data_IF_896068600768
#
_entry.id   IF_896068600768
#
_cell.length_a   1.000
_cell.length_b   1.000
_cell.length_c   1.000
_cell.angle_alpha   90.00
_cell.angle_beta   90.00
_cell.angle_gamma   90.00
#
_symmetry.space_group_name_H-M   'P 1'
#
loop_
_entity.id
_entity.type
_entity.pdbx_description
1 polymer ?
#
# COMPACT_ATOMS: atom_id res chain seq x y z
N UNK A 1 -28.59 -2.45 -33.90
CA UNK A 1 -27.23 -1.90 -33.62
C UNK A 1 -26.77 -2.01 -32.63
N UNK A 2 -26.90 -2.50 -31.21
CA UNK A 2 -26.12 -3.20 -29.96
C UNK A 2 -25.78 -4.62 -30.70
N UNK A 3 -27.23 -5.59 -30.93
CA UNK A 3 -27.28 -6.89 -31.24
C UNK A 3 -26.04 -7.38 -32.31
N UNK A 4 -25.90 -6.21 -33.61
CA UNK A 4 -25.01 -6.26 -34.88
C UNK A 4 -23.41 -6.39 -33.94
N UNK A 5 -23.36 -5.55 -33.17
CA UNK A 5 -21.82 -5.13 -32.71
C UNK A 5 -21.06 -5.84 -31.72
N UNK A 6 -22.47 -7.23 -31.23
CA UNK A 6 -22.00 -8.13 -30.27
C UNK A 6 -21.77 -9.73 -31.37
N UNK A 7 -22.55 -9.73 -32.52
CA UNK A 7 -22.36 -10.49 -33.35
C UNK A 7 -21.10 -10.30 -33.98
N UNK A 8 -20.70 -8.96 -34.63
CA UNK A 8 -19.10 -8.98 -35.03
C UNK A 8 -18.22 -9.04 -33.86
N UNK A 9 -17.91 -8.90 -32.40
CA UNK A 9 -17.18 -9.70 -31.52
C UNK A 9 -16.93 -10.97 -31.53
N UNK A 10 -18.29 -11.74 -31.81
CA UNK A 10 -18.53 -12.90 -31.75
C UNK A 10 -17.48 -13.60 -32.79
N UNK A 11 -17.80 -13.10 -33.66
CA UNK A 11 -17.61 -13.62 -35.57
C UNK A 11 -15.61 -12.96 -35.21
N UNK A 12 -15.54 -11.93 -34.81
CA UNK A 12 -14.05 -11.91 -34.68
C UNK A 12 -13.32 -12.95 -33.37
N UNK A 13 -13.93 -12.94 -32.36
CA UNK A 13 -13.29 -14.10 -31.53
C UNK A 13 -13.38 -15.62 -32.42
N UNK A 14 -14.34 -16.10 -32.60
CA UNK A 14 -13.97 -17.02 -33.72
C UNK A 14 -13.11 -17.29 -34.75
N UNK A 15 -12.55 -15.80 -35.33
CA UNK A 15 -12.01 -16.18 -36.15
C UNK A 15 -10.22 -16.23 -35.64
N UNK A 16 -10.33 -16.00 -34.37
CA UNK A 16 -9.25 -15.98 -33.34
C UNK A 16 -8.77 -17.18 -33.08
N UNK A 17 -9.76 -17.55 -32.40
CA UNK A 17 -10.08 -19.26 -31.71
C UNK A 17 -8.82 -19.86 -33.27
N UNK A 18 -9.96 -19.68 -34.48
CA UNK A 18 -9.82 -20.87 -35.15
C UNK A 18 -8.58 -20.99 -35.74
N UNK A 19 -8.17 -19.31 -35.79
CA UNK A 19 -6.26 -19.10 -36.06
C UNK A 19 -5.74 -20.23 -35.64
N UNK A 20 -5.55 -19.74 -34.42
CA UNK A 20 -4.87 -20.42 -32.85
C UNK A 20 -5.00 -21.85 -33.07
N UNK A 21 -6.12 -22.23 -33.12
CA UNK A 21 -6.19 -23.76 -33.63
C UNK A 21 -5.74 -24.12 -34.92
N UNK A 22 -5.43 -23.86 -35.58
CA UNK A 22 -4.82 -24.80 -36.96
C UNK A 22 -3.14 -23.97 -36.51
N UNK A 23 -2.75 -22.99 -35.88
CA UNK A 23 -1.48 -22.96 -35.67
C UNK A 23 -1.01 -24.53 -34.70
N UNK A 24 -1.57 -24.63 -33.38
CA UNK A 24 -2.20 -25.74 -32.68
C UNK A 24 -2.04 -26.93 -33.32
N UNK A 25 -2.91 -27.04 -34.28
CA UNK A 25 -2.68 -28.47 -35.16
C UNK A 25 -1.44 -28.63 -36.24
N UNK A 26 -0.55 -27.69 -36.24
CA UNK A 26 0.54 -27.76 -37.28
C UNK A 26 1.66 -28.69 -36.53
N UNK A 27 1.91 -30.14 -37.07
CA UNK A 27 2.36 -31.55 -36.58
C UNK A 27 3.61 -30.79 -37.09
N UNK A 28 4.36 -30.15 -37.58
CA UNK A 28 5.63 -29.68 -37.35
C UNK A 28 6.55 -28.90 -36.63
N UNK A 29 4.90 -28.00 -36.17
CA UNK A 29 5.78 -26.65 -34.87
C UNK A 29 5.22 -27.17 -33.67
N UNK A 30 4.14 -27.92 -33.47
CA UNK A 30 3.98 -28.92 -31.72
C UNK A 30 4.24 -30.23 -31.73
N UNK A 31 5.46 -30.66 -31.74
CA UNK A 31 5.49 -32.56 -31.61
C UNK A 31 5.04 -33.23 -30.80
N UNK A 32 4.52 -32.72 -29.99
CA UNK A 32 3.76 -32.80 -28.78
C UNK A 32 2.01 -33.74 -29.04
N UNK A 33 1.56 -32.63 -30.33
CA UNK A 33 0.03 -33.24 -30.51
C UNK A 33 -0.28 -34.60 -30.76
N UNK A 34 1.09 -35.65 -31.60
CA UNK A 34 0.92 -36.29 -31.34
C UNK A 34 1.57 -37.83 -30.40
N UNK A 35 1.64 -37.41 -29.25
CA UNK A 35 2.14 -37.66 -28.34
C UNK A 35 0.60 -38.87 -27.61
N UNK A 36 0.80 -39.96 -27.50
CA UNK A 36 -0.36 -40.96 -27.07
C UNK A 36 -0.30 -40.15 -25.62
N UNK A 37 0.44 -39.80 -24.93
CA UNK A 37 0.61 -39.29 -23.44
C UNK A 37 0.23 -37.87 -23.03
N UNK A 38 -0.34 -37.18 -24.09
CA UNK A 38 -0.34 -35.83 -23.58
C UNK A 38 -1.28 -35.21 -23.23
N UNK A 39 -2.25 -36.24 -22.58
CA UNK A 39 -3.18 -35.89 -21.28
C UNK A 39 -2.45 -35.78 -19.82
N UNK A 40 -1.40 -36.88 -19.60
CA UNK A 40 -0.62 -36.76 -18.97
C UNK A 40 0.59 -36.15 -18.66
N UNK A 41 1.27 -35.45 -19.67
CA UNK A 41 2.17 -34.64 -19.67
C UNK A 41 1.17 -33.14 -19.57
N UNK A 42 -0.11 -32.60 -20.20
CA UNK A 42 -0.58 -31.62 -19.61
C UNK A 42 -1.05 -31.52 -18.46
N UNK A 43 -1.46 -32.52 -17.60
CA UNK A 43 -1.94 -32.61 -16.10
C UNK A 43 -0.93 -32.51 -15.32
N UNK A 44 0.29 -33.60 -15.88
CA UNK A 44 1.79 -32.83 -15.26
C UNK A 44 2.43 -31.69 -15.52
N UNK A 45 2.14 -30.61 -16.41
CA UNK A 45 2.66 -29.63 -16.63
C UNK A 45 1.29 -28.44 -15.79
N UNK A 46 0.04 -28.74 -15.79
CA UNK A 46 -1.16 -28.07 -14.91
C UNK A 46 -0.49 -28.09 -13.63
N UNK A 47 -0.34 -29.34 -12.79
CA UNK A 47 -0.03 -29.50 -11.56
C UNK A 47 1.35 -28.58 -11.15
N UNK A 48 2.51 -28.91 -12.06
CA UNK A 48 3.65 -28.54 -11.84
C UNK A 48 3.40 -26.66 -11.67
N UNK A 49 3.10 -26.01 -12.94
CA UNK A 49 2.04 -24.37 -12.97
C UNK A 49 1.56 -24.25 -11.68
N UNK A 50 0.42 -24.74 -10.85
CA UNK A 50 0.07 -24.67 -9.66
C UNK A 50 0.77 -24.37 -8.83
N UNK A 51 1.70 -25.51 -8.46
CA UNK A 51 2.91 -25.17 -7.56
C UNK A 51 4.33 -24.44 -7.79
N UNK A 52 4.40 -23.67 -8.67
CA UNK A 52 4.83 -22.83 -8.95
C UNK A 52 4.59 -21.47 -8.48
N UNK A 53 2.80 -20.85 -8.61
CA UNK A 53 2.21 -20.05 -8.44
C UNK A 53 1.93 -19.99 -6.98
N UNK A 54 1.77 -21.15 -6.27
CA UNK A 54 1.24 -21.40 -4.72
C UNK A 54 2.82 -21.24 -4.35
N UNK A 55 4.02 -21.50 -4.69
CA UNK A 55 5.04 -21.29 -4.31
C UNK A 55 5.47 -19.78 -4.07
N UNK A 56 5.19 -19.06 -5.05
CA UNK A 56 5.40 -17.52 -5.11
C UNK A 56 4.38 -17.07 -3.98
N UNK A 57 2.88 -17.40 -3.94
CA UNK A 57 2.78 -16.71 -2.90
C UNK A 57 3.10 -16.98 -1.54
N UNK A 58 3.41 -18.24 -1.24
CA UNK A 58 4.30 -18.36 0.08
C UNK A 58 5.27 -17.58 0.23
N UNK A 59 6.34 -17.53 -0.65
CA UNK A 59 7.49 -16.58 -0.76
C UNK A 59 6.94 -15.10 -0.54
N UNK A 60 6.06 -14.76 -1.29
CA UNK A 60 5.61 -12.86 -0.75
C UNK A 60 4.78 -13.54 0.63
N UNK A 61 3.80 -14.30 1.17
CA UNK A 61 3.35 -14.10 2.68
C UNK A 61 4.68 -14.72 3.79
N UNK A 62 5.20 -15.22 3.20
CA UNK A 62 6.64 -15.56 4.25
C UNK A 62 7.77 -14.73 4.12
N UNK A 63 8.19 -13.91 3.21
CA UNK A 63 8.31 -13.08 2.92
C UNK A 63 9.42 -11.62 4.57
N UNK A 64 9.74 -12.66 5.28
CA UNK A 64 10.43 -11.43 6.26
C UNK A 64 11.23 -10.52 6.12
N UNK A 65 11.60 -10.59 4.87
CA UNK A 65 12.45 -9.39 4.03
C UNK A 65 12.11 -8.16 4.19
N UNK A 66 10.58 -7.93 3.69
CA UNK A 66 10.08 -6.95 3.65
C UNK A 66 9.86 -6.33 5.18
N UNK A 67 9.23 -6.76 6.03
CA UNK A 67 9.66 -6.50 7.55
C UNK A 67 10.65 -6.22 8.02
N UNK A 68 11.73 -6.82 7.41
CA UNK A 68 13.28 -6.37 7.91
C UNK A 68 13.52 -5.06 7.18
N UNK A 69 13.42 -5.06 5.69
CA UNK A 69 13.83 -3.90 5.48
C UNK A 69 12.94 -2.00 6.24
N UNK A 70 11.72 -2.68 6.29
CA UNK A 70 10.94 -1.16 6.87
C UNK A 70 11.61 -1.25 8.32
N UNK A 71 11.99 -2.28 9.69
CA UNK A 71 12.75 -2.61 10.60
C UNK A 71 14.09 -1.50 10.53
N UNK A 72 14.80 -1.99 9.59
CA UNK A 72 16.22 -0.88 9.28
C UNK A 72 15.78 0.57 8.82
N UNK A 73 15.02 0.73 8.46
CA UNK A 73 14.73 1.93 7.87
C UNK A 73 13.99 2.75 9.22
N UNK A 74 13.29 2.10 10.13
CA UNK A 74 12.83 3.16 11.77
C UNK A 74 14.73 3.42 12.35
N UNK A 75 15.28 2.14 12.10
CA UNK A 75 16.52 2.35 12.79
C UNK A 75 17.28 3.27 12.63
N UNK A 76 17.42 3.63 11.04
CA UNK A 76 18.27 4.07 10.08
C UNK A 76 17.45 5.81 10.58
N UNK A 77 16.04 6.22 11.00
CA UNK A 77 15.75 7.52 11.56
C UNK A 77 16.08 7.50 12.62
N UNK A 78 15.76 6.70 13.92
CA UNK A 78 16.10 7.10 15.16
C UNK A 78 17.80 6.83 15.53
N UNK A 79 18.53 6.60 14.30
CA UNK A 79 19.92 6.45 14.42
C UNK A 79 19.95 8.09 14.24
N UNK A 80 19.43 8.69 12.85
CA UNK A 80 19.64 10.09 12.67
C UNK A 80 19.34 11.20 13.31
N UNK A 81 18.08 10.72 14.48
CA UNK A 81 17.39 11.39 15.38
C UNK A 81 18.45 11.99 16.52
N UNK A 82 19.55 10.50 16.78
CA UNK A 82 19.83 10.71 18.06
C UNK A 82 19.22 10.11 19.25
N UNK A 83 18.37 9.46 18.95
CA UNK A 83 17.68 8.50 19.68
C UNK A 83 18.12 6.88 20.09
N UNK A 84 19.06 6.44 19.14
CA UNK A 84 20.04 5.24 19.48
C UNK A 84 21.13 5.95 18.99
N UNK A 85 22.58 5.16 19.65
CA UNK A 85 23.85 5.50 18.51
C UNK A 85 24.16 4.62 17.43
N UNK A 86 25.68 4.68 17.16
CA UNK A 86 25.88 3.52 15.92
C UNK A 86 25.93 1.68 16.37
N UNK A 87 25.85 1.80 18.15
CA UNK A 87 26.34 0.36 18.38
C UNK A 87 24.27 -0.15 18.93
N UNK A 88 23.26 1.30 18.49
CA UNK A 88 21.90 0.93 18.65
C UNK A 88 21.52 0.67 20.03
N UNK A 89 22.50 1.92 20.94
CA UNK A 89 22.28 1.73 22.69
C UNK A 89 21.55 2.87 22.76
N UNK A 90 20.53 2.53 23.66
CA UNK A 90 19.70 3.95 23.79
C UNK A 90 19.83 5.21 24.03
N UNK A 91 19.77 6.27 23.80
CA UNK A 91 20.07 7.58 24.59
C UNK A 91 19.12 8.27 25.15
N UNK A 92 19.90 9.55 25.55
CA UNK A 92 18.75 9.71 26.34
C UNK A 92 17.33 10.68 25.93
N UNK A 93 17.20 10.96 24.55
CA UNK A 93 16.42 11.24 23.87
C UNK A 93 15.58 9.96 23.98
N UNK A 94 16.33 9.14 23.14
CA UNK A 94 15.32 7.29 23.18
C UNK A 94 14.51 7.40 24.64
N UNK A 95 15.45 7.31 25.70
CA UNK A 95 14.84 7.49 27.06
C UNK A 95 13.18 8.08 27.36
N UNK A 96 13.56 9.33 26.97
CA UNK A 96 12.93 10.43 27.46
C UNK A 96 11.37 10.05 26.47
N UNK A 97 11.75 9.34 24.76
CA UNK A 97 10.58 8.96 24.09
C UNK A 97 9.94 8.20 24.74
N UNK A 98 10.60 6.81 25.45
CA UNK A 98 9.89 5.46 25.88
C UNK A 98 9.33 5.79 26.82
N UNK A 99 9.12 7.19 27.65
CA UNK A 99 7.92 7.85 28.36
C UNK A 99 6.91 7.99 27.86
N UNK A 100 6.94 8.15 26.70
CA UNK A 100 5.58 8.79 26.08
C UNK A 100 5.06 7.86 24.88
N UNK A 101 3.52 7.56 25.17
CA UNK A 101 3.21 6.47 24.08
C UNK A 101 2.04 6.90 22.93
N UNK A 102 1.97 8.20 22.73
CA UNK A 102 1.46 8.45 21.22
C UNK A 102 2.80 9.99 20.61
N UNK A 103 3.20 9.44 19.17
CA UNK A 103 3.73 10.88 18.56
C UNK A 103 5.00 10.99 19.38
N UNK A 104 5.30 10.24 19.79
CA UNK A 104 7.06 9.80 20.64
C UNK A 104 7.81 11.11 20.33
N UNK A 105 8.08 10.72 19.48
CA UNK A 105 9.32 11.04 18.11
C UNK A 105 8.95 12.89 18.59
N UNK A 106 7.74 13.27 17.92
CA UNK A 106 7.27 14.90 17.94
C UNK A 106 7.22 15.22 19.30
N UNK A 107 7.02 14.93 20.23
CA UNK A 107 6.82 15.36 21.68
C UNK A 107 7.98 15.10 22.17
N UNK A 108 9.26 14.30 22.61
CA UNK A 108 10.37 14.28 23.11
C UNK A 108 11.41 15.53 22.44
N UNK A 109 10.95 15.69 21.40
CA UNK A 109 11.61 17.09 20.78
C UNK A 109 11.51 17.94 21.17
N UNK A 110 9.97 17.91 21.13
CA UNK A 110 9.24 19.45 21.79
C UNK A 110 9.63 19.75 23.24
N UNK A 111 9.82 18.78 24.40
CA UNK A 111 10.40 18.74 25.35
C UNK A 111 11.80 19.38 25.45
N UNK A 112 12.54 18.01 24.19
CA UNK A 112 13.92 18.23 25.16
C UNK A 112 14.39 20.15 23.83
N UNK A 113 13.70 20.32 22.85
CA UNK A 113 14.25 21.59 22.19
C UNK A 113 13.40 23.23 23.23
N UNK A 114 12.78 22.69 24.44
CA UNK A 114 12.74 23.35 25.45
C UNK A 114 11.34 24.04 24.88
N UNK A 115 10.46 23.94 23.99
CA UNK A 115 9.75 24.38 23.09
C UNK A 115 8.34 25.10 23.88
N UNK A 116 8.44 24.48 25.33
CA UNK A 116 7.21 24.79 26.27
C UNK A 116 7.24 25.98 27.40
N UNK A 117 8.52 26.17 27.39
CA UNK A 117 9.31 26.85 28.79
C UNK A 117 8.60 28.68 28.36
N UNK A 118 7.79 29.10 27.30
CA UNK A 118 7.78 30.16 27.24
C UNK A 118 6.02 30.19 27.12
N UNK A 119 5.43 28.88 27.22
CA UNK A 119 3.87 28.90 27.21
C UNK A 119 3.15 28.87 28.32
N UNK A 120 1.99 29.61 28.26
CA UNK A 120 1.00 28.74 29.60
C UNK A 120 0.89 27.20 29.58
N UNK A 121 -0.09 26.80 30.52
CA UNK A 121 -0.71 25.62 30.69
C UNK A 121 -1.82 25.61 29.35
N UNK A 122 -2.38 26.21 29.27
CA UNK A 122 -3.55 26.47 28.52
C UNK A 122 -2.99 26.13 26.94
N UNK A 123 -2.18 27.14 26.62
CA UNK A 123 -1.42 26.92 25.66
C UNK A 123 -0.96 25.89 25.07
N UNK A 124 -0.37 24.83 26.11
CA UNK A 124 0.08 23.64 25.88
C UNK A 124 -0.50 22.78 25.93
N UNK A 125 -1.72 22.51 26.28
CA UNK A 125 -2.60 22.00 26.51
C UNK A 125 -3.46 21.67 24.88
N UNK A 126 -3.97 23.14 24.24
CA UNK A 126 -4.48 23.50 23.23
C UNK A 126 -3.70 22.75 22.40
N UNK A 127 -2.04 23.14 22.72
CA UNK A 127 -1.04 21.70 21.49
C UNK A 127 -1.24 20.79 21.16
N UNK A 128 -1.64 19.90 22.88
CA UNK A 128 -1.33 18.99 22.85
C UNK A 128 -2.73 18.03 22.23
N UNK A 129 -3.99 19.09 22.63
CA UNK A 129 -4.94 18.34 21.93
C UNK A 129 -4.98 18.19 20.13
N UNK A 130 -4.04 18.52 19.22
CA UNK A 130 -4.17 18.63 18.11
C UNK A 130 -3.21 17.26 17.84
N UNK A 131 -2.29 16.07 18.85
CA UNK A 131 -1.97 15.47 18.87
C UNK A 131 -3.32 14.27 19.06
N UNK A 132 -4.23 14.31 19.72
CA UNK A 132 -4.88 13.53 20.44
C UNK A 132 -6.47 13.38 19.22
N UNK A 133 -6.29 14.34 18.43
CA UNK A 133 -7.63 13.72 17.97
C UNK A 133 -7.15 13.24 16.42
N UNK A 134 -7.12 12.24 16.08
CA UNK A 134 -7.43 11.34 15.05
C UNK A 134 -8.29 10.94 13.89
N UNK A 135 -9.57 11.63 14.20
CA UNK A 135 -11.45 11.76 13.47
C UNK A 135 -10.95 12.94 12.77
N UNK A 136 -11.21 12.41 11.07
CA UNK A 136 -11.32 13.77 10.26
C UNK A 136 -12.96 14.05 10.67
N UNK A 137 -12.57 15.45 11.82
CA UNK A 137 -13.75 15.94 11.91
C UNK A 137 -14.40 16.49 10.65
N UNK A 138 -15.99 16.29 10.68
CA UNK A 138 -16.87 16.74 10.02
C UNK A 138 -17.22 18.20 10.47
N UNK A 139 -16.50 19.29 10.02
CA UNK A 139 -16.99 20.42 10.90
C UNK A 139 -16.57 21.45 9.94
N UNK A 140 -17.44 22.20 9.37
CA UNK A 140 -17.75 23.14 8.70
C UNK A 140 -17.71 24.47 9.73
N UNK A 141 -16.17 24.84 9.68
CA UNK A 141 -15.80 26.12 10.72
C UNK A 141 -14.33 26.26 10.33
N UNK A 142 -13.60 26.97 9.58
CA UNK A 142 -12.71 26.74 8.85
C UNK A 142 -11.39 28.28 9.78
N UNK A 143 -12.56 28.75 10.29
CA UNK A 143 -12.05 29.94 10.97
C UNK A 143 -11.72 29.61 12.75
N UNK A 144 -11.33 28.41 13.10
CA UNK A 144 -10.27 28.69 14.75
C UNK A 144 -9.11 28.39 14.57
N UNK A 145 -8.57 27.64 13.18
CA UNK A 145 -6.81 27.17 13.83
C UNK A 145 -6.23 28.41 12.38
N UNK A 146 -7.04 28.92 12.01
CA UNK A 146 -6.31 30.17 10.93
C UNK A 146 -5.81 31.36 12.24
N UNK A 147 -7.00 31.41 13.31
CA UNK A 147 -6.75 32.73 13.81
C UNK A 147 -5.15 32.63 14.98
N UNK A 148 -4.37 31.64 15.30
CA UNK A 148 -2.98 31.07 15.61
C UNK A 148 -2.10 30.95 15.13
N UNK A 149 -2.28 30.74 14.19
CA UNK A 149 -1.17 30.78 12.46
C UNK A 149 -1.25 32.45 12.10
N UNK A 150 -1.64 32.88 11.97
CA UNK A 150 -1.50 34.63 11.71
C UNK A 150 -1.27 35.32 12.61
N UNK A 151 -0.65 35.45 14.12
CA UNK A 151 0.10 36.05 14.72
C UNK A 151 1.78 35.61 14.80
N UNK A 152 2.05 34.79 13.77
CA UNK A 152 3.47 34.34 13.73
C UNK A 152 3.75 35.95 12.42
N UNK A 153 4.42 36.78 12.60
CA UNK A 153 4.44 37.64 11.56
C UNK A 153 5.72 36.77 10.90
N UNK A 154 6.02 35.71 10.71
CA UNK A 154 7.69 35.22 9.65
C UNK A 154 6.82 34.22 8.76
N UNK A 155 5.56 34.25 8.56
CA UNK A 155 5.45 32.85 7.35
C UNK A 155 4.47 33.60 6.57
N UNK A 156 4.77 34.45 5.84
CA UNK A 156 4.08 35.13 4.63
C UNK A 156 3.61 34.50 3.40
N UNK A 157 4.44 33.60 3.15
CA UNK A 157 4.73 32.96 1.77
C UNK A 157 4.69 32.01 1.28
N UNK A 158 3.19 31.24 1.30
CA UNK A 158 2.46 29.89 1.24
C UNK A 158 1.35 30.35 0.95
N UNK A 159 0.98 30.83 -0.21
CA UNK A 159 -0.27 30.82 -1.05
C UNK A 159 -0.65 29.22 -1.88
N UNK A 160 -1.50 28.83 -0.67
CA UNK A 160 -1.44 27.00 -2.15
C UNK A 160 -3.06 27.56 -2.45
N UNK A 161 -3.14 27.65 -3.79
CA UNK A 161 -4.02 27.88 -4.33
C UNK A 161 -4.85 26.07 -4.58
N UNK A 162 -6.54 26.21 -4.35
CA UNK A 162 -7.08 25.31 -4.45
C UNK A 162 -7.50 25.24 -5.24
N UNK A 163 -7.72 23.94 -6.06
CA UNK A 163 -8.52 23.78 -7.05
C UNK A 163 -8.14 22.43 -7.70
N UNK A 164 -8.87 21.24 -7.10
CA UNK A 164 -9.67 19.98 -8.19
C UNK A 164 -9.83 19.21 -6.76
N UNK A 165 -10.99 19.23 -6.39
CA UNK A 165 -11.85 18.00 -6.27
C UNK A 165 -12.31 16.96 -7.61
N UNK A 166 -12.11 15.59 -7.28
CA UNK A 166 -12.81 14.30 -8.32
C UNK A 166 -12.13 13.09 -7.73
N UNK A 167 -12.89 12.53 -7.29
CA UNK A 167 -13.20 11.12 -6.85
C UNK A 167 -12.01 9.95 -7.07
N UNK A 168 -11.94 9.01 -6.28
CA UNK A 168 -12.49 7.60 -6.26
C UNK A 168 -11.90 6.62 -4.68
N UNK A 169 -13.00 6.59 -4.21
CA UNK A 169 -13.10 4.93 -3.76
C UNK A 169 -13.26 4.16 -4.28
N UNK A 170 -12.77 2.88 -3.65
CA UNK A 170 -13.80 1.27 -3.90
C UNK A 170 -12.83 0.02 -4.77
N UNK A 171 -11.81 -0.19 -3.99
CA UNK A 171 -11.74 -1.43 -5.02
C UNK A 171 -10.72 -2.36 -3.96
N UNK A 172 -11.50 -2.68 -3.01
CA UNK A 172 -10.50 -4.05 -2.23
C UNK A 172 -11.58 -4.90 -1.62
N UNK A 173 -12.45 -5.96 -2.10
CA UNK A 173 -12.50 -7.48 -1.91
C UNK A 173 -12.97 -8.16 -3.40
N UNK A 174 -11.95 -9.14 -3.55
CA UNK A 174 -12.38 -10.75 -4.08
C UNK A 174 -11.20 -11.46 -4.05
N UNK A 175 -10.92 -12.51 -3.46
CA UNK A 175 -9.98 -13.51 -3.30
C UNK A 175 -10.45 -14.72 -4.39
N UNK A 176 -9.02 -14.84 -5.53
CA UNK A 176 -9.08 -15.64 -6.55
C UNK A 176 -9.48 -16.64 -6.07
N UNK A 177 -10.22 -17.68 -5.54
CA UNK A 177 -10.63 -18.57 -5.22
C UNK A 177 -12.22 -19.49 -5.45
N UNK A 178 -13.25 -18.91 -6.22
CA UNK A 178 -13.94 -19.53 -6.47
C UNK A 178 -13.95 -19.26 -7.73
N UNK A 179 -13.21 -19.02 -8.52
CA UNK A 179 -13.65 -19.09 -10.21
C UNK A 179 -13.59 -20.60 -10.13
N UNK A 180 -13.06 -21.71 -9.46
CA UNK A 180 -12.50 -23.29 -10.23
C UNK A 180 -13.72 -23.69 -9.77
N UNK A 181 -14.62 -23.70 -9.19
CA UNK A 181 -15.89 -24.71 -8.81
C UNK A 181 -17.32 -24.98 -9.62
N UNK A 182 -17.24 -23.71 -10.45
CA UNK A 182 -18.58 -23.71 -11.53
C UNK A 182 -18.71 -24.39 -12.80
N UNK A 183 -16.90 -25.00 -12.97
CA UNK A 183 -17.15 -25.18 -14.52
C UNK A 183 -16.50 -26.76 -14.35
N UNK A 184 -16.86 -27.81 -13.02
CA UNK A 184 -16.63 -28.95 -13.31
C UNK A 184 -17.83 -30.17 -12.49
N UNK A 185 -19.16 -29.40 -12.85
CA UNK A 185 -20.20 -30.11 -12.94
C UNK A 185 -20.87 -30.13 -14.81
#
# INVERSE_FOLDING_TARGET
MDLDRKEANLIEKLREIKNERIQLCTPNVFPCIKCPDILEHVKLILTKLQLEELQQILIHQTSTHSMSEEAEGRLKVLRTLEYIDRQNLVQLKGKVACEISHQELLISELILDNKFHDRSPPEIAALFSAFTCQHGGKNNNNNLIKRNIYNNKNLKNLQINENNEGKEEELIERVPGEILKENLM
#
